data_IF_678483027161
#
_entry.id   IF_678483027161
#
_cell.length_a   1.000
_cell.length_b   1.000
_cell.length_c   1.000
_cell.angle_alpha   90.00
_cell.angle_beta   90.00
_cell.angle_gamma   90.00
#
_symmetry.space_group_name_H-M   'P 1'
#
loop_
_entity.id
_entity.type
_entity.pdbx_description
1 polymer ?
#
# COMPACT_ATOMS: atom_id res chain seq x y z
N UNK A 1 -58.58 -51.55 -7.80
CA UNK A 1 -57.53 -51.72 -7.23
C UNK A 1 -55.96 -51.23 -8.47
N UNK A 2 -55.93 -50.30 -8.16
CA UNK A 2 -54.11 -49.87 -8.68
C UNK A 2 -53.36 -48.75 -8.04
N UNK A 3 -52.67 -48.90 -7.26
CA UNK A 3 -51.81 -48.32 -6.61
C UNK A 3 -50.89 -48.13 -7.46
N UNK A 4 -50.91 -46.32 -7.68
CA UNK A 4 -49.96 -45.13 -8.89
C UNK A 4 -49.37 -45.08 -7.73
N UNK A 5 -47.65 -45.76 -7.56
CA UNK A 5 -47.14 -45.07 -6.77
C UNK A 5 -46.05 -43.60 -7.16
N UNK A 6 -46.41 -42.31 -6.98
CA UNK A 6 -45.81 -41.50 -7.42
C UNK A 6 -44.40 -41.31 -6.91
N UNK A 7 -43.73 -41.30 -7.71
CA UNK A 7 -42.52 -40.81 -7.21
C UNK A 7 -41.77 -39.35 -7.77
N UNK A 8 -41.81 -38.80 -6.15
CA UNK A 8 -41.49 -37.21 -6.44
C UNK A 8 -39.71 -36.97 -6.36
N UNK A 9 -39.32 -37.19 -7.75
CA UNK A 9 -37.92 -36.68 -7.27
C UNK A 9 -37.83 -35.11 -6.99
N UNK A 10 -37.40 -35.24 -5.77
CA UNK A 10 -36.64 -34.19 -5.45
C UNK A 10 -35.32 -33.63 -6.12
N UNK A 11 -34.93 -33.17 -6.73
CA UNK A 11 -34.01 -32.57 -7.36
C UNK A 11 -33.37 -31.44 -6.08
N UNK A 12 -31.94 -31.97 -6.22
CA UNK A 12 -31.29 -31.56 -4.93
C UNK A 12 -30.58 -30.44 -6.33
N UNK A 13 -30.54 -29.23 -6.49
CA UNK A 13 -29.61 -28.37 -6.95
C UNK A 13 -29.16 -28.03 -6.09
N UNK A 14 -27.63 -28.52 -5.91
CA UNK A 14 -26.68 -27.76 -5.51
C UNK A 14 -25.73 -26.44 -6.09
N UNK A 15 -26.81 -25.20 -5.16
CA UNK A 15 -25.74 -24.12 -5.61
C UNK A 15 -24.28 -24.45 -5.43
N UNK A 16 -23.57 -24.82 -5.97
CA UNK A 16 -22.14 -24.18 -6.62
C UNK A 16 -21.97 -22.65 -6.57
N UNK A 17 -21.73 -22.29 -4.85
CA UNK A 17 -20.96 -21.52 -4.69
C UNK A 17 -19.52 -21.02 -5.21
N UNK A 18 -19.30 -20.81 -6.21
CA UNK A 18 -18.06 -20.38 -6.51
C UNK A 18 -17.49 -19.37 -5.86
N UNK A 19 -16.61 -19.41 -4.93
CA UNK A 19 -15.95 -18.50 -4.07
C UNK A 19 -14.65 -18.04 -4.68
N UNK A 20 -14.76 -17.26 -6.18
CA UNK A 20 -13.70 -17.10 -6.90
C UNK A 20 -12.95 -16.07 -5.70
N UNK A 21 -12.11 -16.21 -5.22
CA UNK A 21 -10.92 -16.06 -4.66
C UNK A 21 -10.71 -14.76 -5.54
N UNK A 22 -11.07 -13.58 -5.93
CA UNK A 22 -11.08 -12.78 -6.54
C UNK A 22 -9.03 -11.86 -5.85
N UNK A 23 -8.55 -12.28 -7.15
CA UNK A 23 -7.14 -11.62 -7.15
C UNK A 23 -7.16 -10.19 -6.75
N UNK A 24 -6.53 -10.08 -5.73
CA UNK A 24 -6.73 -8.54 -5.04
C UNK A 24 -6.13 -7.79 -5.97
N UNK A 25 -6.84 -6.52 -6.33
CA UNK A 25 -6.96 -5.56 -7.53
C UNK A 25 -5.28 -4.61 -6.98
N UNK A 26 -4.69 -4.97 -8.14
CA UNK A 26 -3.40 -4.16 -8.00
C UNK A 26 -3.51 -2.82 -8.88
N UNK A 27 -3.23 -1.74 -7.99
CA UNK A 27 -2.94 -0.69 -8.26
C UNK A 27 -2.07 -0.29 -9.65
N UNK A 28 -1.89 0.86 -10.64
CA UNK A 28 -1.44 1.29 -11.43
C UNK A 28 -0.12 2.86 -11.36
N UNK A 29 0.89 2.67 -11.84
CA UNK A 29 1.61 3.52 -11.66
C UNK A 29 1.15 5.17 -11.78
N UNK A 30 -0.10 5.50 -12.33
CA UNK A 30 -0.67 6.76 -12.54
C UNK A 30 -1.71 6.98 -11.51
N UNK A 31 -2.14 5.67 -10.89
CA UNK A 31 -2.72 5.66 -9.54
C UNK A 31 -1.93 6.09 -8.39
N UNK A 32 -0.68 5.51 -8.26
CA UNK A 32 0.20 5.81 -6.92
C UNK A 32 0.48 6.92 -7.00
N UNK A 33 1.03 7.63 -8.63
CA UNK A 33 1.76 9.27 -8.34
C UNK A 33 0.10 10.22 -8.25
N UNK A 34 -1.00 9.62 -8.45
CA UNK A 34 -2.26 10.68 -8.14
C UNK A 34 -2.00 10.60 -6.53
N UNK A 35 -2.16 9.70 -5.98
CA UNK A 35 -2.02 9.38 -4.38
C UNK A 35 -0.84 9.82 -3.81
N UNK A 36 0.19 10.07 -4.35
CA UNK A 36 1.72 10.79 -3.56
C UNK A 36 0.98 12.22 -3.70
N UNK A 37 0.38 12.60 -4.46
CA UNK A 37 0.21 14.55 -4.74
C UNK A 37 -0.85 15.02 -3.98
N UNK A 38 -1.91 13.41 -4.01
CA UNK A 38 -3.30 14.06 -2.93
C UNK A 38 -2.72 14.29 -1.68
N UNK A 39 -1.79 13.28 -1.64
CA UNK A 39 -1.32 13.30 -0.06
C UNK A 39 -0.27 14.67 0.48
N UNK A 40 0.33 15.06 -0.77
CA UNK A 40 1.25 16.60 -0.60
C UNK A 40 0.26 17.23 -0.14
N UNK A 41 -1.11 17.56 -1.07
CA UNK A 41 -2.01 18.61 -0.80
C UNK A 41 -2.84 18.45 0.26
N UNK A 42 -3.00 17.50 1.24
CA UNK A 42 -3.80 17.09 1.73
C UNK A 42 -2.53 17.29 2.73
N UNK A 43 -1.76 17.49 3.27
CA UNK A 43 -0.51 17.52 4.26
C UNK A 43 -0.29 18.93 4.39
N UNK A 44 0.02 19.79 2.87
CA UNK A 44 -0.33 21.43 3.11
C UNK A 44 -1.41 22.19 3.40
N UNK A 45 -2.67 21.56 3.27
CA UNK A 45 -3.96 21.84 3.67
C UNK A 45 -4.55 22.11 5.04
N UNK A 46 -3.49 20.66 6.01
CA UNK A 46 -4.23 20.25 7.14
C UNK A 46 -3.39 20.06 7.99
N UNK A 47 -1.70 20.03 7.85
CA UNK A 47 -0.79 20.14 8.58
C UNK A 47 -0.33 18.28 8.56
N UNK A 48 0.82 18.36 9.64
CA UNK A 48 1.68 17.17 9.70
C UNK A 48 0.70 16.10 10.37
N UNK A 49 -0.19 16.20 11.39
CA UNK A 49 -0.69 15.85 13.04
C UNK A 49 -1.92 15.32 12.07
N UNK A 50 -2.74 15.93 11.35
CA UNK A 50 -3.63 15.77 10.69
C UNK A 50 -3.52 14.73 9.58
N UNK A 51 -2.48 14.73 8.84
CA UNK A 51 -2.02 14.40 7.65
C UNK A 51 -1.59 12.93 7.82
N UNK A 52 -0.82 12.48 8.95
CA UNK A 52 0.04 11.37 9.17
C UNK A 52 -1.11 10.49 9.83
N UNK A 53 -2.19 11.08 10.72
CA UNK A 53 -3.42 10.37 11.29
C UNK A 53 -3.91 9.60 10.16
N UNK A 54 -4.66 10.79 9.11
CA UNK A 54 -5.21 9.73 7.74
C UNK A 54 -4.34 9.19 7.11
N UNK A 55 -2.89 9.36 6.96
CA UNK A 55 -2.19 8.20 6.10
C UNK A 55 -2.16 6.95 6.78
N UNK A 56 -2.49 7.11 7.92
CA UNK A 56 -2.37 5.64 9.15
C UNK A 56 -3.16 5.28 9.13
N UNK A 57 -4.45 5.94 8.75
CA UNK A 57 -5.57 4.83 8.90
C UNK A 57 -6.36 4.11 7.73
N UNK A 58 -6.22 2.57 8.24
CA UNK A 58 -6.21 1.33 7.55
C UNK A 58 -7.77 1.59 6.59
N UNK A 59 -8.36 2.21 6.54
CA UNK A 59 -10.29 2.59 5.95
C UNK A 59 -9.93 4.21 5.39
N UNK A 60 -8.78 4.74 5.55
CA UNK A 60 -9.02 6.10 4.78
C UNK A 60 -8.42 6.45 3.90
N UNK A 61 -8.80 7.61 3.50
CA UNK A 61 -8.70 7.94 1.39
C UNK A 61 -7.41 7.65 0.90
N UNK A 62 -6.66 7.02 1.76
CA UNK A 62 -5.24 7.12 1.26
C UNK A 62 -4.66 5.71 1.16
N UNK A 63 -6.02 4.51 0.95
CA UNK A 63 -5.77 3.23 0.55
C UNK A 63 -6.59 2.88 -0.16
N UNK A 64 -6.16 2.16 -1.23
CA UNK A 64 -6.84 2.00 -2.41
C UNK A 64 -6.49 0.81 -3.35
N UNK A 65 -7.03 -0.23 -3.42
CA UNK A 65 -6.71 -1.38 -3.61
C UNK A 65 -5.55 -2.01 -2.87
N UNK A 66 -4.17 -2.23 -3.97
CA UNK A 66 -3.04 -2.67 -2.90
C UNK A 66 -1.95 -1.39 -3.00
N UNK A 67 -2.93 -0.21 -2.81
CA UNK A 67 -2.18 1.18 -2.62
C UNK A 67 -2.13 1.79 -1.41
N UNK A 68 -0.62 2.13 -0.75
CA UNK A 68 -0.96 3.15 0.29
C UNK A 68 -0.05 4.00 0.57
N UNK A 69 -0.34 5.07 1.53
CA UNK A 69 0.81 6.09 1.25
C UNK A 69 1.72 5.76 2.95
N UNK A 70 3.18 6.09 2.46
CA UNK A 70 4.09 5.96 3.94
C UNK A 70 4.51 7.37 3.58
N UNK A 71 5.10 7.76 4.47
CA UNK A 71 6.12 9.02 5.03
C UNK A 71 7.53 8.81 5.61
N UNK A 72 8.57 9.88 5.49
CA UNK A 72 9.44 9.68 6.27
C UNK A 72 9.55 11.18 6.20
N UNK A 73 10.63 11.67 7.73
CA UNK A 73 10.95 13.34 7.42
C UNK A 73 12.05 13.17 6.44
N UNK A 74 12.14 14.50 5.70
CA UNK A 74 12.98 14.92 4.89
C UNK A 74 14.77 15.40 5.50
N UNK A 75 14.96 14.94 6.63
CA UNK A 75 16.15 14.96 7.95
C UNK A 75 16.77 13.97 7.27
N UNK A 76 16.47 13.12 6.90
CA UNK A 76 17.00 11.72 6.46
C UNK A 76 17.28 10.60 7.83
N UNK A 77 16.57 10.75 8.88
CA UNK A 77 17.19 10.38 10.24
C UNK A 77 16.36 8.94 10.16
N UNK A 78 15.57 8.45 8.92
CA UNK A 78 14.97 7.29 8.50
C UNK A 78 13.79 6.92 9.83
N UNK A 79 13.49 7.79 10.88
CA UNK A 79 12.07 8.00 11.51
C UNK A 79 10.63 7.54 10.49
N UNK A 80 9.91 6.43 11.05
CA UNK A 80 8.62 6.42 9.68
C UNK A 80 8.18 7.13 10.26
N UNK A 81 7.21 8.26 9.72
CA UNK A 81 6.15 9.22 10.73
C UNK A 81 4.93 8.66 10.15
N UNK A 82 4.35 7.85 8.69
CA UNK A 82 3.37 7.24 8.76
C UNK A 82 3.43 6.11 7.66
N UNK A 83 2.30 4.91 7.94
CA UNK A 83 2.34 3.72 7.01
C UNK A 83 1.18 3.37 7.05
N UNK A 84 0.24 3.36 5.90
CA UNK A 84 -0.96 2.88 5.69
C UNK A 84 -1.43 1.33 5.81
N UNK A 85 -0.13 0.43 5.48
CA UNK A 85 -0.06 -0.86 5.51
C UNK A 85 0.62 -1.14 6.80
N UNK A 86 1.38 -0.68 7.51
CA UNK A 86 1.82 -1.18 8.68
C UNK A 86 2.36 0.01 9.72
N UNK A 87 1.37 0.15 10.60
CA UNK A 87 1.21 1.03 11.77
C UNK A 87 2.21 0.95 12.71
N UNK A 88 3.01 -0.32 13.00
CA UNK A 88 3.87 -0.81 13.64
C UNK A 88 5.48 -0.11 13.50
N UNK A 89 5.71 0.18 11.95
CA UNK A 89 6.56 0.75 11.74
C UNK A 89 6.65 2.13 11.72
N UNK A 90 5.58 2.79 12.26
CA UNK A 90 5.47 4.10 12.62
C UNK A 90 5.92 4.73 14.10
N UNK A 91 6.81 5.59 14.23
CA UNK A 91 7.87 5.63 15.04
C UNK A 91 9.51 5.40 15.30
N UNK A 92 9.32 4.24 14.70
CA UNK A 92 10.69 3.60 14.39
C UNK A 92 11.66 4.41 13.25
N UNK A 93 12.97 4.11 14.05
CA UNK A 93 14.36 4.12 13.02
C UNK A 93 14.23 2.98 11.76
N UNK A 94 13.88 3.26 10.84
CA UNK A 94 14.29 2.10 10.06
C UNK A 94 15.29 2.12 8.99
N UNK A 95 16.48 3.04 8.98
CA UNK A 95 17.01 3.14 8.46
C UNK A 95 18.10 2.25 7.77
N UNK A 96 18.25 1.30 8.36
CA UNK A 96 19.07 0.23 8.36
C UNK A 96 18.85 -0.99 7.82
N UNK A 97 17.22 -0.79 7.36
CA UNK A 97 16.19 -1.87 7.14
C UNK A 97 16.56 -2.25 5.86
N UNK A 98 16.97 -3.21 5.13
CA UNK A 98 17.46 -3.62 4.24
C UNK A 98 16.15 -5.11 3.73
N UNK A 99 16.12 -4.62 2.10
CA UNK A 99 15.12 -5.74 1.46
C UNK A 99 15.28 -7.19 1.38
N UNK A 100 15.33 -7.87 0.82
CA UNK A 100 15.38 -9.40 0.68
C UNK A 100 16.53 -9.54 -0.01
N UNK A 101 16.62 -8.86 -0.82
CA UNK A 101 18.20 -8.43 -1.72
C UNK A 101 19.29 -8.12 -1.04
N UNK A 102 19.18 -7.41 0.37
CA UNK A 102 20.32 -7.09 0.88
C UNK A 102 20.07 -5.29 0.71
N UNK A 103 19.51 -5.06 -0.06
CA UNK A 103 19.29 -3.38 -0.77
C UNK A 103 18.96 -2.32 0.81
N UNK A 104 19.02 -1.25 0.63
CA UNK A 104 19.07 -0.43 1.88
C UNK A 104 18.05 0.60 1.25
N UNK A 105 16.65 0.08 1.17
CA UNK A 105 15.50 0.45 0.63
C UNK A 105 15.24 2.11 1.16
N UNK A 106 15.59 2.09 2.91
CA UNK A 106 15.16 3.19 3.39
C UNK A 106 15.75 4.66 2.86
N UNK A 107 17.75 3.93 3.08
CA UNK A 107 18.56 5.28 2.84
C UNK A 107 18.04 5.77 0.99
N UNK A 108 18.03 4.53 0.10
CA UNK A 108 17.58 5.01 -1.32
C UNK A 108 16.04 5.85 -1.52
N UNK A 109 15.43 5.13 -0.62
CA UNK A 109 14.32 6.48 -0.66
C UNK A 109 14.22 8.12 -0.13
N UNK A 110 15.17 8.13 0.80
CA UNK A 110 15.38 9.73 1.44
C UNK A 110 16.28 9.82 0.54
N UNK A 111 17.32 9.67 -0.05
CA UNK A 111 18.55 9.97 -0.76
C UNK A 111 17.33 10.70 -2.34
N UNK A 112 16.52 9.58 -2.94
CA UNK A 112 15.51 10.19 -4.02
C UNK A 112 14.88 11.44 -3.95
N UNK A 113 14.35 11.18 -2.39
CA UNK A 113 13.71 12.54 -2.01
C UNK A 113 13.95 13.98 -1.39
N UNK A 114 15.12 13.78 -0.93
CA UNK A 114 16.41 14.74 -0.82
C UNK A 114 16.90 15.36 -1.76
N UNK A 115 16.96 14.60 -2.90
CA UNK A 115 17.88 14.84 -4.03
C UNK A 115 17.21 16.22 -4.93
N UNK A 116 18.07 16.88 -5.82
CA UNK A 116 17.68 18.55 -6.40
C UNK A 116 16.07 18.08 -6.77
N UNK A 117 15.68 17.22 -7.51
CA UNK A 117 14.67 16.38 -8.49
C UNK A 117 13.65 16.40 -7.59
N UNK A 118 13.51 16.29 -6.24
CA UNK A 118 13.15 15.33 -4.98
C UNK A 118 11.94 14.31 -5.22
N UNK A 119 11.82 13.80 -6.27
CA UNK A 119 11.24 12.95 -6.72
C UNK A 119 11.46 12.20 -7.44
N UNK A 120 10.66 10.58 -8.20
CA UNK A 120 11.31 9.97 -8.63
C UNK A 120 10.78 8.37 -8.19
N UNK A 121 11.40 7.06 -9.13
CA UNK A 121 10.58 5.60 -9.06
C UNK A 121 12.17 5.08 -8.40
N UNK A 122 11.37 4.08 -7.67
CA UNK A 122 12.81 3.19 -6.63
C UNK A 122 11.92 1.90 -6.84
N UNK A 123 12.96 0.95 -7.38
CA UNK A 123 12.64 -0.54 -7.06
C UNK A 123 13.19 -1.46 -5.57
N UNK A 124 12.19 -2.06 -5.27
CA UNK A 124 12.88 -2.59 -3.78
C UNK A 124 11.94 -4.04 -3.73
N UNK A 125 12.67 -4.90 -2.83
CA UNK A 125 11.05 -5.89 -2.48
C UNK A 125 10.37 -5.13 -1.34
N UNK A 126 8.96 -6.10 -1.35
CA UNK A 126 8.32 -5.75 -0.05
C UNK A 126 7.25 -6.01 0.67
N UNK A 127 6.81 -6.90 1.59
CA UNK A 127 5.75 -7.46 1.82
C UNK A 127 4.82 -6.60 1.71
N UNK A 128 4.10 -7.55 0.49
CA UNK A 128 2.18 -7.59 -0.14
C UNK A 128 1.28 -7.17 0.48
N UNK A 129 0.61 -6.64 1.60
CA UNK A 129 -0.29 -6.60 2.41
C UNK A 129 -1.73 -7.73 1.75
N UNK A 130 -1.80 -7.39 0.52
CA UNK A 130 -2.79 -8.43 -0.24
C UNK A 130 -2.90 -10.02 -0.05
N UNK A 131 -1.12 -9.87 -0.72
CA UNK A 131 -0.93 -11.47 -0.91
C UNK A 131 0.00 -12.43 0.11
N UNK A 132 0.44 -11.37 1.03
CA UNK A 132 1.33 -12.09 2.34
C UNK A 132 2.78 -12.58 2.04
N UNK A 133 2.96 -12.34 0.66
CA UNK A 133 4.15 -12.30 0.29
C UNK A 133 5.32 -11.24 0.23
N UNK A 134 6.31 -11.72 0.27
CA UNK A 134 7.39 -10.87 -0.64
C UNK A 134 7.70 -10.38 -2.09
N UNK A 135 7.08 -9.17 -2.93
CA UNK A 135 7.23 -9.01 -3.78
C UNK A 135 8.00 -8.32 -4.61
N UNK A 136 8.26 -7.89 -5.67
CA UNK A 136 8.74 -6.64 -6.52
C UNK A 136 8.31 -5.55 -6.09
N UNK A 137 8.25 -4.66 -5.88
CA UNK A 137 8.03 -3.08 -5.56
C UNK A 137 8.54 -2.09 -6.02
N UNK A 138 7.69 -1.53 -7.15
CA UNK A 138 8.70 -0.12 -7.75
C UNK A 138 7.47 1.46 -6.66
N UNK A 139 8.27 2.11 -6.55
CA UNK A 139 7.33 3.11 -5.51
C UNK A 139 7.91 4.36 -6.03
N UNK A 140 7.13 5.16 -6.06
CA UNK A 140 7.07 6.63 -6.58
C UNK A 140 7.05 7.84 -5.22
N UNK A 141 8.10 8.61 -5.36
CA UNK A 141 8.53 9.25 -4.09
C UNK A 141 8.58 10.93 -4.44
N UNK A 142 8.19 11.58 -3.35
CA UNK A 142 7.71 12.63 -3.74
C UNK A 142 8.16 13.95 -2.56
N UNK A 143 9.07 14.59 -2.42
CA UNK A 143 9.50 15.56 -1.20
C UNK A 143 7.76 17.02 -1.17
N UNK A 144 7.60 16.51 0.21
CA UNK A 144 6.62 18.42 0.20
C UNK A 144 6.86 18.77 1.13
N UNK A 145 7.46 19.54 1.20
CA UNK A 145 8.03 20.41 2.08
C UNK A 145 9.54 19.61 2.95
N UNK A 146 9.25 19.49 4.41
CA UNK A 146 9.66 18.82 4.80
C UNK A 146 9.49 16.77 5.34
N UNK A 147 8.90 16.64 4.28
CA UNK A 147 8.36 15.49 4.26
C UNK A 147 8.42 14.77 2.95
N UNK A 148 8.63 13.47 2.90
CA UNK A 148 9.43 12.14 1.79
C UNK A 148 7.98 11.69 2.29
N UNK A 149 6.64 11.02 0.73
CA UNK A 149 5.95 10.67 0.54
C UNK A 149 5.68 9.96 -0.43
N UNK A 150 5.59 8.62 -0.09
CA UNK A 150 6.02 7.33 -1.20
C UNK A 150 4.53 7.05 -1.20
N UNK A 151 4.75 5.92 -2.50
CA UNK A 151 3.52 4.86 -2.78
C UNK A 151 3.87 3.89 -3.59
N UNK A 152 3.50 2.69 -3.47
CA UNK A 152 4.20 1.59 -4.15
C UNK A 152 3.14 0.72 -5.23
N UNK A 153 3.50 0.84 -6.24
CA UNK A 153 2.63 -0.90 -6.96
C UNK A 153 3.65 -1.99 -6.73
N UNK A 154 2.92 -3.52 -6.96
CA UNK A 154 3.09 -4.48 -6.80
C UNK A 154 3.65 -4.86 -8.21
N UNK A 155 4.77 -5.92 -8.40
CA UNK A 155 5.14 -6.30 -9.91
C UNK A 155 4.18 -7.85 -9.91
#
# INVERSE_FOLDING_TARGET
MKNLLKYLVVGCAALMFNAGAGAAEKGAADEAVAMVKKAGEFLKKNGKEKAFAEFNNPKGQFIHKDLYIFAFGANGDGVELANGANIKLVGKNVLEMKDADGKYLIKDILALGMSKEGKGWIDYKWPNPSTGTIDGKRTYVERVDDVVIGCGIYK
#
